data_IF_740940879901
#
_entry.id   IF_740940879901
#
_cell.length_a   1.000
_cell.length_b   1.000
_cell.length_c   1.000
_cell.angle_alpha   90.00
_cell.angle_beta   90.00
_cell.angle_gamma   90.00
#
_symmetry.space_group_name_H-M   'P 1'
#
loop_
_entity.id
_entity.type
_entity.pdbx_description
1 polymer ?
#
# COMPACT_ATOMS: atom_id res chain seq x y z
N UNK A 1 8.60 -32.73 24.27
CA UNK A 1 8.74 -31.26 23.27
C UNK A 1 7.58 -30.74 23.14
N UNK A 2 7.73 -29.22 23.60
CA UNK A 2 6.34 -28.69 23.93
C UNK A 2 6.39 -27.99 22.02
N UNK A 3 5.42 -28.39 21.66
CA UNK A 3 4.97 -27.86 20.49
C UNK A 3 4.92 -26.43 20.61
N UNK A 4 5.41 -25.55 19.49
CA UNK A 4 5.37 -24.12 19.41
C UNK A 4 4.46 -23.86 18.76
N UNK A 5 3.15 -23.35 18.92
CA UNK A 5 1.72 -22.74 18.33
C UNK A 5 2.60 -21.14 17.54
N UNK A 6 2.70 -21.12 16.89
CA UNK A 6 2.70 -20.01 16.07
C UNK A 6 1.56 -18.57 15.46
N UNK A 7 1.42 -17.75 15.99
CA UNK A 7 0.55 -17.22 15.28
C UNK A 7 -0.08 -17.10 14.04
N UNK A 8 -1.13 -16.92 13.67
CA UNK A 8 -1.21 -17.09 12.19
C UNK A 8 -1.34 -15.18 11.94
N UNK A 9 -0.44 -14.82 11.80
CA UNK A 9 -0.11 -13.27 11.39
C UNK A 9 0.16 -12.96 10.27
N UNK A 10 -0.39 -12.75 9.42
CA UNK A 10 -0.17 -12.10 7.84
C UNK A 10 -0.79 -10.57 7.69
N UNK A 11 0.05 -9.77 7.75
CA UNK A 11 -0.48 -8.54 7.58
C UNK A 11 0.35 -7.50 6.44
N UNK A 12 0.09 -6.98 5.84
CA UNK A 12 0.95 -6.19 5.39
C UNK A 12 0.11 -4.65 4.30
N UNK A 13 0.83 -3.50 4.91
CA UNK A 13 0.25 -2.26 4.43
C UNK A 13 1.32 -1.68 3.62
N UNK A 14 1.32 -1.25 2.46
CA UNK A 14 2.47 -0.79 1.27
C UNK A 14 1.44 0.68 0.50
N UNK A 15 2.26 1.43 0.48
CA UNK A 15 1.71 2.70 -0.42
C UNK A 15 3.02 2.65 -1.45
N UNK A 16 2.57 3.16 -2.98
CA UNK A 16 2.98 2.86 -3.98
C UNK A 16 2.08 3.60 -4.85
N UNK A 17 2.55 3.56 -6.00
CA UNK A 17 1.82 3.74 -7.69
C UNK A 17 2.01 2.41 -8.53
N UNK A 18 1.11 2.49 -9.17
CA UNK A 18 0.51 1.39 -10.20
C UNK A 18 1.67 2.03 -11.37
N UNK A 19 1.89 0.48 -11.29
CA UNK A 19 2.92 0.91 -13.32
C UNK A 19 2.65 0.31 -14.44
N UNK A 20 1.29 0.28 -14.43
CA UNK A 20 0.43 0.35 -15.71
C UNK A 20 -0.80 0.20 -14.92
N UNK A 21 -1.88 0.52 -16.32
CA UNK A 21 -3.45 0.65 -15.58
C UNK A 21 -3.53 -1.00 -15.17
N UNK A 22 -5.00 -0.81 -14.61
CA UNK A 22 -5.31 -2.28 -13.76
C UNK A 22 -5.77 -3.20 -14.87
N UNK A 23 -5.37 -4.33 -14.60
CA UNK A 23 -6.30 -5.91 -15.49
C UNK A 23 -7.32 -6.12 -14.73
N UNK A 24 -8.68 -5.76 -14.96
CA UNK A 24 -9.91 -6.65 -14.94
C UNK A 24 -10.45 -7.54 -15.70
N UNK A 25 -10.69 -8.81 -14.74
CA UNK A 25 -11.14 -10.11 -15.64
C UNK A 25 -12.28 -10.32 -14.43
N UNK A 26 -13.03 -11.35 -15.04
CA UNK A 26 -13.85 -12.05 -14.55
C UNK A 26 -13.91 -13.33 -14.33
N UNK A 27 -13.80 -13.58 -13.23
CA UNK A 27 -14.08 -15.43 -12.93
C UNK A 27 -15.30 -15.91 -13.59
N UNK A 28 -15.20 -17.68 -13.60
CA UNK A 28 -16.01 -18.45 -13.84
C UNK A 28 -17.69 -18.58 -13.12
N UNK A 29 -17.23 -17.65 -12.12
CA UNK A 29 -18.76 -17.55 -11.23
C UNK A 29 -19.43 -16.18 -11.06
N UNK A 30 -18.77 -15.12 -12.41
CA UNK A 30 -18.99 -13.69 -12.96
C UNK A 30 -18.12 -12.70 -11.34
N UNK A 31 -17.34 -13.52 -10.89
CA UNK A 31 -16.32 -12.50 -10.03
C UNK A 31 -15.76 -11.65 -10.51
N UNK A 32 -15.57 -10.62 -10.07
CA UNK A 32 -14.38 -9.27 -10.33
C UNK A 32 -13.09 -9.50 -10.28
N UNK A 33 -12.13 -9.83 -10.46
CA UNK A 33 -10.72 -9.98 -9.97
C UNK A 33 -10.05 -8.73 -10.96
N UNK A 34 -9.78 -7.93 -10.26
CA UNK A 34 -8.53 -6.60 -10.33
C UNK A 34 -6.85 -7.16 -9.81
N UNK A 35 -6.09 -6.69 -10.79
CA UNK A 35 -5.04 -7.18 -10.51
C UNK A 35 -4.34 -5.56 -10.79
N UNK A 36 -3.26 -5.40 -10.27
CA UNK A 36 -2.17 -4.41 -10.75
C UNK A 36 -0.98 -4.20 -9.93
N UNK A 37 0.24 -3.68 -10.54
CA UNK A 37 1.35 -3.71 -10.27
C UNK A 37 1.89 -2.43 -9.50
N UNK A 38 2.18 -2.88 -8.48
CA UNK A 38 2.41 -1.61 -7.74
C UNK A 38 3.97 -1.75 -7.23
N UNK A 39 4.56 -0.66 -7.62
CA UNK A 39 5.60 0.34 -7.23
C UNK A 39 5.80 0.86 -6.05
N UNK A 40 7.02 0.50 -5.39
CA UNK A 40 6.97 1.18 -4.00
C UNK A 40 8.58 1.04 -3.84
N UNK A 41 8.90 2.27 -2.76
CA UNK A 41 10.14 2.69 -3.03
C UNK A 41 10.42 3.04 -1.34
N UNK A 42 11.78 3.42 -0.86
CA UNK A 42 12.26 3.32 0.58
C UNK A 42 13.18 4.10 0.29
N UNK A 43 13.44 5.17 1.40
CA UNK A 43 14.83 6.48 1.49
C UNK A 43 15.49 5.81 2.60
N UNK A 44 16.77 5.73 2.29
CA UNK A 44 17.82 5.28 3.54
C UNK A 44 18.56 6.13 3.47
N UNK A 45 19.37 6.34 4.93
CA UNK A 45 20.43 6.93 4.66
C UNK A 45 21.70 5.51 4.88
N UNK A 46 23.08 5.88 4.30
CA UNK A 46 24.01 5.57 4.18
C UNK A 46 25.01 5.61 5.78
N UNK A 47 26.12 4.24 5.88
CA UNK A 47 26.56 5.00 7.04
C UNK A 47 27.78 6.16 6.84
N UNK A 48 27.88 6.51 5.47
CA UNK A 48 28.49 7.68 5.05
C UNK A 48 27.64 8.87 5.16
N UNK A 49 26.48 9.40 5.71
CA UNK A 49 25.22 9.83 5.45
C UNK A 49 24.94 10.20 4.19
N UNK A 50 25.38 9.21 2.91
CA UNK A 50 24.51 9.57 1.72
C UNK A 50 23.09 9.30 1.92
N UNK A 51 22.02 9.37 0.94
CA UNK A 51 20.62 9.05 0.99
C UNK A 51 20.89 8.35 -0.39
N UNK A 52 20.60 6.86 0.32
CA UNK A 52 20.27 5.60 -0.79
C UNK A 52 18.63 6.16 -1.41
N UNK A 53 18.42 4.82 -2.16
CA UNK A 53 16.86 4.67 -2.58
C UNK A 53 16.88 3.13 -3.08
N UNK A 54 16.16 2.34 -2.66
CA UNK A 54 15.17 1.02 -2.99
C UNK A 54 14.01 0.99 -3.45
N UNK A 55 13.66 0.82 -4.65
CA UNK A 55 12.51 0.03 -5.12
C UNK A 55 11.91 -1.34 -5.20
N UNK A 56 11.19 -1.36 -5.45
CA UNK A 56 10.43 -3.06 -6.17
C UNK A 56 9.27 -2.63 -6.11
N UNK A 57 8.69 -4.22 -6.74
CA UNK A 57 7.10 -3.99 -7.32
C UNK A 57 6.68 -5.27 -6.54
N UNK A 58 5.41 -5.01 -6.89
CA UNK A 58 4.57 -6.42 -6.37
C UNK A 58 3.61 -6.30 -6.79
N UNK A 59 2.91 -7.36 -7.60
CA UNK A 59 1.36 -7.48 -7.47
C UNK A 59 0.31 -7.68 -6.75
N UNK A 60 -0.38 -7.15 -6.97
CA UNK A 60 -1.70 -6.43 -6.34
C UNK A 60 -2.95 -7.07 -6.58
N UNK A 61 -3.87 -8.56 -5.95
CA UNK A 61 -4.80 -8.86 -6.34
C UNK A 61 -5.84 -8.55 -5.31
N UNK A 62 -6.96 -8.06 -6.37
CA UNK A 62 -8.14 -7.44 -5.35
C UNK A 62 -9.33 -8.65 -5.75
N UNK A 63 -10.25 -8.20 -5.33
CA UNK A 63 -11.76 -9.27 -5.47
C UNK A 63 -13.26 -8.63 -5.04
N UNK A 64 -14.47 -8.86 -6.12
CA UNK A 64 -15.26 -8.80 -5.74
C UNK A 64 -15.58 -7.05 -5.80
N UNK A 65 -16.09 -6.58 -4.87
CA UNK A 65 -16.79 -4.97 -5.00
C UNK A 65 -15.35 -3.97 -5.27
N UNK A 66 -14.49 -4.86 -4.27
CA UNK A 66 -12.51 -3.94 -4.76
C UNK A 66 -12.22 -4.00 -5.91
N UNK A 67 -12.31 -5.18 -6.54
CA UNK A 67 -12.03 -5.59 -7.61
C UNK A 67 -12.82 -4.11 -9.01
N UNK A 68 -14.08 -4.08 -8.92
CA UNK A 68 -14.92 -3.03 -9.78
C UNK A 68 -14.22 -1.76 -9.31
N UNK A 69 -14.19 -1.30 -7.68
CA UNK A 69 -13.55 -0.29 -7.81
C UNK A 69 -12.21 0.34 -8.09
N UNK A 70 -11.42 -0.69 -8.07
CA UNK A 70 -9.84 -0.74 -8.33
C UNK A 70 -9.98 -0.26 -9.64
N UNK A 71 -10.93 -1.43 -10.87
CA UNK A 71 -10.58 -1.49 -12.10
C UNK A 71 -11.34 -0.24 -12.61
N UNK A 72 -12.25 0.98 -12.20
CA UNK A 72 -13.10 1.80 -12.37
C UNK A 72 -11.95 3.00 -12.61
N UNK A 73 -11.64 2.92 -10.67
CA UNK A 73 -11.07 4.25 -10.96
C UNK A 73 -9.57 4.55 -10.69
N UNK A 74 -8.67 3.46 -10.90
CA UNK A 74 -7.20 3.30 -10.83
C UNK A 74 -6.76 3.70 -12.32
N UNK A 75 -5.78 3.79 -12.35
CA UNK A 75 -5.16 3.93 -13.51
C UNK A 75 -3.43 4.12 -13.14
N UNK A 76 -2.46 3.87 -14.72
CA UNK A 76 -0.87 4.19 -14.60
C UNK A 76 -0.74 5.39 -13.66
N UNK A 77 -0.06 5.19 -12.68
CA UNK A 77 0.85 6.42 -11.52
C UNK A 77 -0.58 6.58 -10.60
N UNK A 78 -1.59 5.87 -10.26
CA UNK A 78 -1.89 5.90 -9.54
C UNK A 78 -1.74 5.85 -8.06
N UNK A 79 -1.54 7.02 -7.05
CA UNK A 79 -1.18 6.30 -5.55
C UNK A 79 -2.23 5.70 -4.60
N UNK A 80 -1.53 4.68 -4.19
CA UNK A 80 -2.34 4.22 -3.30
C UNK A 80 -1.78 3.58 -2.08
N UNK A 81 -2.80 3.46 -1.07
CA UNK A 81 -2.19 2.77 0.15
C UNK A 81 -3.19 1.39 -0.18
N UNK A 82 -2.44 0.33 0.21
CA UNK A 82 -2.94 -1.42 0.29
C UNK A 82 -2.71 -1.91 1.06
N UNK A 83 -3.76 -1.98 2.07
CA UNK A 83 -4.08 -3.19 3.36
C UNK A 83 -4.42 -4.40 2.76
N UNK A 84 -3.54 -5.45 3.22
CA UNK A 84 -3.70 -6.99 2.86
C UNK A 84 -2.46 -7.91 3.65
N UNK A 85 -2.51 -9.15 2.88
CA UNK A 85 -1.86 -10.41 3.23
C UNK A 85 -0.85 -10.89 2.32
N UNK A 86 -0.02 -10.76 2.17
CA UNK A 86 0.74 -12.04 1.27
C UNK A 86 0.37 -13.48 0.67
N UNK A 87 0.65 -13.89 -0.14
CA UNK A 87 0.37 -14.92 -0.82
C UNK A 87 1.15 -15.50 -1.74
N UNK A 88 1.08 -16.62 -1.46
CA UNK A 88 2.03 -17.31 -2.43
C UNK A 88 0.74 -17.82 -3.97
N UNK A 89 1.44 -17.46 -5.32
CA UNK A 89 0.97 -18.12 -6.30
C UNK A 89 1.74 -19.01 -6.97
N UNK A 90 0.99 -19.93 -7.47
CA UNK A 90 2.02 -21.39 -8.10
C UNK A 90 1.03 -21.27 -9.21
N UNK A 91 1.89 -21.19 -10.34
CA UNK A 91 1.66 -21.69 -11.60
C UNK A 91 2.33 -22.57 -12.27
N UNK A 92 2.17 -23.40 -13.38
CA UNK A 92 2.89 -23.64 -14.36
C UNK A 92 3.12 -23.70 -15.28
N UNK A 93 4.47 -23.44 -16.31
CA UNK A 93 4.97 -22.18 -16.92
C UNK A 93 4.40 -23.05 -18.60
N UNK A 94 4.67 -22.90 -19.46
CA UNK A 94 3.80 -23.57 -20.84
C UNK A 94 5.12 -24.27 -21.19
N UNK A 95 6.08 -24.45 -20.09
CA UNK A 95 6.96 -26.04 -20.57
C UNK A 95 6.94 -26.58 -19.47
N UNK A 96 5.98 -26.71 -18.70
CA UNK A 96 5.70 -27.74 -17.46
C UNK A 96 6.58 -27.17 -16.48
N UNK A 97 7.40 -26.49 -16.54
CA UNK A 97 8.17 -26.37 -15.11
C UNK A 97 6.58 -25.25 -13.55
N UNK A 98 6.95 -25.96 -12.57
CA UNK A 98 6.76 -25.15 -10.93
C UNK A 98 7.20 -23.58 -10.92
N UNK A 99 6.10 -22.61 -11.12
CA UNK A 99 6.82 -21.54 -10.99
C UNK A 99 6.09 -21.20 -9.45
N UNK A 100 6.71 -20.15 -8.94
CA UNK A 100 5.73 -19.74 -7.99
C UNK A 100 6.31 -17.84 -7.91
N UNK A 101 5.24 -16.95 -6.96
CA UNK A 101 5.56 -15.62 -6.51
C UNK A 101 4.62 -15.33 -5.80
N UNK A 102 5.61 -14.64 -4.86
CA UNK A 102 4.66 -13.58 -3.80
C UNK A 102 4.13 -12.42 -4.19
N UNK A 103 2.69 -12.74 -3.73
CA UNK A 103 1.60 -11.67 -4.22
C UNK A 103 1.25 -11.12 -3.18
N UNK A 104 -0.23 -9.81 -3.32
CA UNK A 104 -0.71 -9.52 -1.94
C UNK A 104 -1.89 -9.28 -2.35
N UNK A 105 -3.01 -10.40 -1.54
CA UNK A 105 -4.67 -10.28 -1.62
C UNK A 105 -4.75 -8.62 -0.66
N UNK A 106 -5.04 -7.82 -1.78
CA UNK A 106 -5.89 -6.71 -0.52
C UNK A 106 -7.02 -7.13 -0.02
N UNK A 107 -6.98 -6.38 1.25
CA UNK A 107 -8.38 -6.55 1.69
C UNK A 107 -9.18 -4.36 1.90
N UNK A 108 -8.63 -3.86 1.19
CA UNK A 108 -8.24 -2.46 1.34
C UNK A 108 -7.41 -1.91 0.38
N UNK A 109 -7.90 -1.53 -0.41
CA UNK A 109 -7.04 0.01 -0.98
C UNK A 109 -8.14 1.45 -0.77
N UNK A 110 -6.75 2.56 -0.20
CA UNK A 110 -6.92 3.74 -0.58
C UNK A 110 -6.69 4.21 -1.37
N UNK A 111 -7.86 5.68 -2.03
CA UNK A 111 -6.84 5.94 -3.27
C UNK A 111 -6.54 7.51 -2.30
N UNK A 112 -5.15 7.88 -2.91
CA UNK A 112 -4.43 8.59 -2.09
C UNK A 112 -4.48 10.00 -3.28
N UNK A 113 -5.15 9.53 -4.55
CA UNK A 113 -5.40 11.05 -5.34
C UNK A 113 -6.36 11.51 -4.97
N UNK A 114 -6.19 13.02 -5.47
CA UNK A 114 -6.91 14.22 -5.28
C UNK A 114 -7.84 14.01 -6.47
N UNK A 115 -9.18 13.68 -6.18
CA UNK A 115 -10.32 14.02 -7.53
C UNK A 115 -10.78 15.43 -7.73
N UNK A 116 -10.70 15.62 -8.93
CA UNK A 116 -10.79 16.92 -10.12
C UNK A 116 -11.41 17.73 -9.67
N UNK A 117 -12.71 17.19 -8.89
CA UNK A 117 -13.94 17.95 -8.22
C UNK A 117 -13.38 18.79 -6.78
N UNK A 118 -12.58 18.16 -6.30
CA UNK A 118 -11.85 18.70 -5.04
C UNK A 118 -11.14 19.41 -5.29
N UNK A 119 -10.21 19.86 -6.67
CA UNK A 119 -9.27 20.77 -7.10
C UNK A 119 -9.27 22.10 -6.33
N UNK A 120 -10.47 22.61 -5.61
CA UNK A 120 -9.95 23.90 -5.10
C UNK A 120 -9.66 23.77 -3.30
N UNK A 121 -9.75 22.56 -3.09
CA UNK A 121 -8.86 22.51 -1.61
C UNK A 121 -7.42 22.70 -1.44
N UNK A 122 -7.56 23.95 -0.95
CA UNK A 122 -6.01 24.49 -0.63
C UNK A 122 -5.09 23.36 -0.17
N UNK A 123 -4.35 23.02 -0.30
CA UNK A 123 -3.25 21.77 0.52
C UNK A 123 -3.26 22.06 1.82
N UNK A 124 -4.47 21.52 2.31
CA UNK A 124 -5.28 21.25 3.41
C UNK A 124 -3.44 19.84 3.67
N UNK A 125 -2.50 20.36 3.89
CA UNK A 125 -2.08 19.05 4.40
C UNK A 125 -2.76 18.67 5.79
N UNK A 126 -3.02 17.53 5.68
CA UNK A 126 -3.31 16.53 6.73
C UNK A 126 -2.95 16.99 8.18
N UNK A 127 -3.99 17.76 8.59
CA UNK A 127 -3.59 18.42 10.16
C UNK A 127 -3.02 17.40 11.31
N UNK A 128 -3.47 15.87 11.00
CA UNK A 128 -2.58 15.05 11.49
C UNK A 128 -0.69 15.22 11.68
N UNK A 129 -0.06 15.89 10.29
CA UNK A 129 1.10 15.50 9.81
C UNK A 129 1.57 16.68 10.24
N UNK A 130 0.84 17.66 9.86
CA UNK A 130 1.28 19.11 10.33
C UNK A 130 1.14 20.01 11.23
N UNK A 131 0.46 19.16 12.49
CA UNK A 131 0.66 19.86 13.85
C UNK A 131 2.17 19.80 14.49
N UNK A 132 2.86 20.68 14.60
CA UNK A 132 4.05 20.86 15.56
C UNK A 132 3.34 20.02 17.35
N UNK A 133 4.12 18.93 17.05
CA UNK A 133 3.86 18.65 18.97
C UNK A 133 3.69 19.81 19.55
N UNK A 134 2.98 19.98 20.38
CA UNK A 134 2.79 21.07 21.33
C UNK A 134 3.84 21.59 21.98
N UNK A 135 4.93 22.41 22.09
CA UNK A 135 6.06 22.44 22.52
C UNK A 135 5.33 22.48 24.40
N UNK A 136 5.52 21.39 24.94
CA UNK A 136 5.14 21.89 26.26
C UNK A 136 5.39 23.26 26.80
N UNK A 137 4.34 23.64 27.30
CA UNK A 137 3.93 25.18 28.23
C UNK A 137 5.05 25.01 29.18
N UNK A 138 6.44 25.71 29.04
CA UNK A 138 7.21 25.73 29.88
C UNK A 138 6.68 26.91 31.06
N UNK A 139 5.70 26.11 32.07
CA UNK A 139 5.25 26.82 33.29
C UNK A 139 6.27 27.79 33.70
N UNK A 140 6.50 29.12 32.91
CA UNK A 140 7.07 29.71 34.12
C UNK A 140 6.62 29.71 35.34
N UNK A 141 7.38 28.95 36.36
CA UNK A 141 7.38 28.91 38.11
C UNK A 141 7.34 30.65 37.82
N UNK A 142 5.74 31.19 38.37
CA UNK A 142 6.14 32.54 38.34
C UNK A 142 6.71 32.42 39.72
N UNK A 143 7.89 33.46 40.26
CA UNK A 143 8.56 33.25 41.56
C UNK A 143 7.68 34.35 42.07
N UNK A 144 6.99 33.71 43.29
CA UNK A 144 6.20 34.37 44.19
C UNK A 144 7.30 34.64 45.38
N UNK A 145 7.62 36.37 44.90
CA UNK A 145 8.12 36.90 46.35
C UNK A 145 7.28 36.93 47.27
#
# INVERSE_FOLDING_TARGET
MTELRLPEINRLVLAGRLTRDPDRRYGPDGTAITRFDLAFHRRFRTRAGQVGESSGFVTINTYQRLAEVCGESLKKGSPVLVEGRLQMREWKSTQGESRNRLEVQADMVHFLERRPDAGQEPEQADPTFASPIPKGRTRKHGERT
#
